data_IF_850042597529
#
_entry.id   IF_850042597529
#
_cell.length_a   1.000
_cell.length_b   1.000
_cell.length_c   1.000
_cell.angle_alpha   90.00
_cell.angle_beta   90.00
_cell.angle_gamma   90.00
#
_symmetry.space_group_name_H-M   'P 1'
#
loop_
_entity.id
_entity.type
_entity.pdbx_description
1 polymer ?
#
# COMPACT_ATOMS: atom_id res chain seq x y z
N UNK A 1 27.24 -20.92 -11.27
CA UNK A 1 26.90 -19.86 -12.33
C UNK A 1 26.93 -18.92 -11.35
N UNK A 2 27.56 -17.28 -12.45
CA UNK A 2 27.66 -16.30 -11.49
C UNK A 2 26.79 -15.25 -12.06
N UNK A 3 26.42 -15.02 -11.67
CA UNK A 3 25.02 -13.49 -11.76
C UNK A 3 25.72 -12.36 -11.18
N UNK A 4 26.16 -11.23 -12.70
CA UNK A 4 26.35 -10.01 -12.69
C UNK A 4 25.35 -8.89 -12.91
N UNK A 5 25.72 -8.06 -11.88
CA UNK A 5 24.86 -6.58 -11.74
C UNK A 5 25.51 -5.21 -11.42
N UNK A 6 24.91 -4.30 -12.72
CA UNK A 6 25.59 -3.25 -12.23
C UNK A 6 24.88 -1.79 -11.37
N UNK A 7 25.08 -1.84 -10.18
CA UNK A 7 24.25 -0.89 -9.51
C UNK A 7 24.33 0.44 -9.08
N UNK A 8 23.54 1.32 -8.98
CA UNK A 8 24.37 3.03 -8.86
C UNK A 8 24.19 2.98 -7.02
N UNK A 9 24.52 3.80 -6.77
CA UNK A 9 25.22 4.36 -5.45
C UNK A 9 23.58 4.45 -4.52
N UNK A 10 22.79 4.29 -5.23
CA UNK A 10 21.59 4.23 -4.23
C UNK A 10 20.74 2.74 -4.10
N UNK A 11 21.90 2.04 -5.24
CA UNK A 11 20.66 0.11 -4.70
C UNK A 11 19.97 0.21 -5.68
N UNK A 12 20.20 0.52 -6.73
CA UNK A 12 19.21 0.22 -8.46
C UNK A 12 20.34 -0.28 -9.31
N UNK A 13 19.24 -1.39 -10.22
CA UNK A 13 19.91 -1.79 -10.91
C UNK A 13 20.18 -1.44 -11.97
N UNK A 14 21.01 -1.22 -12.93
CA UNK A 14 21.25 -0.50 -14.24
C UNK A 14 21.54 -1.71 -15.73
N UNK A 15 21.98 -2.82 -14.93
CA UNK A 15 22.24 -3.60 -15.76
C UNK A 15 22.13 -4.39 -15.07
N UNK A 16 21.90 -6.09 -15.56
CA UNK A 16 21.66 -7.18 -15.08
C UNK A 16 21.78 -8.24 -16.96
N UNK A 17 21.71 -9.70 -16.17
CA UNK A 17 21.89 -10.57 -17.24
C UNK A 17 20.21 -10.97 -17.43
N UNK A 18 19.45 -10.75 -16.77
CA UNK A 18 17.48 -10.85 -16.68
C UNK A 18 17.33 -9.27 -17.36
N UNK A 19 16.90 -8.89 -17.94
CA UNK A 19 16.27 -7.26 -18.22
C UNK A 19 15.38 -7.17 -17.54
N UNK A 20 14.62 -7.95 -17.19
CA UNK A 20 13.61 -7.80 -16.22
C UNK A 20 13.74 -6.86 -14.81
N UNK A 21 15.08 -7.30 -14.39
CA UNK A 21 15.70 -6.78 -13.00
C UNK A 21 16.08 -5.37 -13.67
N UNK A 22 15.90 -4.86 -14.34
CA UNK A 22 16.75 -3.41 -14.86
C UNK A 22 15.78 -2.08 -14.15
N UNK A 23 16.37 -1.51 -13.50
CA UNK A 23 15.29 -0.05 -12.69
C UNK A 23 14.38 -0.86 -11.27
N UNK A 24 15.15 -2.25 -11.09
CA UNK A 24 14.64 -2.71 -9.51
C UNK A 24 15.56 -2.42 -8.74
N UNK A 25 14.96 -2.50 -7.36
CA UNK A 25 15.88 -1.86 -6.26
C UNK A 25 16.65 -3.24 -6.37
N UNK A 26 17.76 -3.10 -5.82
CA UNK A 26 18.97 -4.69 -5.37
C UNK A 26 18.48 -5.43 -4.35
N UNK A 27 18.13 -4.51 -3.62
CA UNK A 27 17.55 -4.93 -2.50
C UNK A 27 16.47 -6.00 -2.73
N UNK A 28 15.55 -5.82 -3.31
CA UNK A 28 14.02 -6.73 -3.68
C UNK A 28 14.34 -8.01 -4.69
N UNK A 29 15.50 -7.61 -5.25
CA UNK A 29 16.29 -9.07 -6.45
C UNK A 29 17.54 -9.77 -5.47
N UNK A 30 18.04 -9.32 -4.92
CA UNK A 30 18.86 -9.82 -3.51
C UNK A 30 19.19 -9.19 -2.45
N UNK A 31 18.19 -9.87 -1.74
CA UNK A 31 18.09 -9.27 -0.15
C UNK A 31 19.05 -9.95 0.76
N UNK A 32 19.22 -11.13 0.11
CA UNK A 32 20.55 -11.54 1.27
C UNK A 32 21.85 -11.01 0.66
N UNK A 33 22.10 -10.55 -0.08
CA UNK A 33 23.65 -9.96 -0.29
C UNK A 33 23.27 -8.29 0.45
N UNK A 34 22.17 -7.82 0.18
CA UNK A 34 21.71 -5.95 0.60
C UNK A 34 22.05 -6.23 2.14
N UNK A 35 21.61 -7.44 2.68
CA UNK A 35 21.31 -7.10 4.16
C UNK A 35 22.71 -7.33 4.29
N UNK A 36 23.37 -8.06 3.84
CA UNK A 36 24.92 -8.62 4.24
C UNK A 36 25.77 -6.85 3.86
N UNK A 37 25.70 -6.46 3.23
CA UNK A 37 26.06 -4.99 2.71
C UNK A 37 25.90 -4.01 3.61
N UNK A 38 24.56 -4.01 4.59
CA UNK A 38 23.95 -3.20 5.22
C UNK A 38 24.97 -3.59 6.35
N UNK A 39 24.70 -4.53 6.69
CA UNK A 39 25.55 -5.14 8.31
C UNK A 39 27.30 -4.83 8.28
N UNK A 40 27.40 -4.89 6.74
CA UNK A 40 29.40 -4.57 7.00
C UNK A 40 29.19 -2.71 6.13
N UNK A 41 28.23 -2.40 6.80
CA UNK A 41 28.37 -0.57 6.92
C UNK A 41 28.63 -0.04 5.11
N UNK A 42 28.64 -0.81 4.03
CA UNK A 42 28.74 -0.46 2.62
C UNK A 42 27.84 -0.09 2.32
N UNK A 43 26.78 -0.06 2.79
CA UNK A 43 25.37 0.06 2.50
C UNK A 43 24.69 0.88 3.65
N UNK A 44 23.79 1.67 4.03
CA UNK A 44 23.52 2.43 4.93
C UNK A 44 22.19 3.12 4.77
N UNK A 45 21.25 2.56 5.43
CA UNK A 45 19.71 2.61 5.72
C UNK A 45 19.70 3.97 5.81
N UNK A 46 19.03 4.97 5.60
CA UNK A 46 18.51 6.28 5.71
C UNK A 46 17.43 6.62 5.75
N UNK A 47 16.34 7.21 6.72
CA UNK A 47 14.85 7.15 6.57
C UNK A 47 14.61 8.53 6.54
N UNK A 48 14.19 8.68 5.03
CA UNK A 48 13.19 9.73 4.82
C UNK A 48 11.35 9.92 5.06
N UNK A 49 11.49 11.24 5.89
CA UNK A 49 9.90 11.37 6.66
C UNK A 49 8.84 12.70 5.55
N UNK A 50 8.30 12.28 5.54
CA UNK A 50 7.02 13.00 4.50
C UNK A 50 5.80 13.02 5.12
N UNK A 51 5.49 14.43 5.85
CA UNK A 51 4.69 14.63 6.82
C UNK A 51 3.33 15.73 5.88
N UNK A 52 3.38 15.28 4.64
CA UNK A 52 2.38 15.84 3.67
C UNK A 52 1.42 14.82 2.75
N UNK A 53 1.72 13.23 3.20
CA UNK A 53 1.16 12.20 2.48
C UNK A 53 -0.16 12.13 2.79
N UNK A 54 -0.90 11.38 1.95
CA UNK A 54 -2.07 11.34 2.00
C UNK A 54 -2.18 9.11 2.18
N UNK A 55 -3.02 8.81 3.25
CA UNK A 55 -3.11 7.48 3.23
C UNK A 55 -4.79 7.00 2.86
N UNK A 56 -4.87 5.73 2.03
CA UNK A 56 -5.92 4.99 2.11
C UNK A 56 -6.64 4.68 3.53
N UNK A 57 -7.74 4.94 3.87
CA UNK A 57 -8.14 4.59 5.20
C UNK A 57 -9.71 3.98 4.64
N UNK A 58 -9.94 2.38 4.42
CA UNK A 58 -11.48 1.77 4.34
C UNK A 58 -12.05 2.00 5.74
N UNK A 59 -12.61 3.04 5.80
CA UNK A 59 -14.27 3.43 6.57
C UNK A 59 -15.20 2.47 6.31
N UNK A 60 -15.38 1.91 7.03
CA UNK A 60 -16.80 1.34 6.84
C UNK A 60 -17.69 2.51 7.22
N UNK A 61 -18.34 2.88 6.12
CA UNK A 61 -19.32 4.27 6.27
C UNK A 61 -20.43 3.61 5.81
N UNK A 62 -21.43 3.28 7.00
CA UNK A 62 -22.82 3.26 7.29
C UNK A 62 -23.06 4.39 6.72
N UNK A 63 -24.03 4.33 5.02
CA UNK A 63 -24.01 5.87 4.44
C UNK A 63 -25.15 6.45 5.37
N UNK A 64 -24.74 7.48 5.87
CA UNK A 64 -25.89 8.06 7.08
C UNK A 64 -26.26 9.44 6.03
N UNK A 65 -25.75 9.74 5.09
CA UNK A 65 -26.20 10.44 3.82
C UNK A 65 -28.00 10.17 3.04
N UNK A 66 -28.65 8.95 3.35
CA UNK A 66 -29.85 8.76 3.25
C UNK A 66 -30.89 8.93 3.89
N UNK A 67 -30.13 9.17 5.74
CA UNK A 67 -31.04 9.59 6.58
C UNK A 67 -31.83 11.42 6.21
N UNK A 68 -31.31 12.12 5.45
CA UNK A 68 -32.19 13.04 5.55
C UNK A 68 -32.34 13.45 4.10
N UNK A 69 -32.59 12.81 3.34
CA UNK A 69 -33.38 12.94 1.69
C UNK A 69 -35.15 11.90 2.12
N UNK A 70 -35.00 11.02 3.17
CA UNK A 70 -35.82 10.33 3.72
C UNK A 70 -37.47 10.56 3.93
N UNK A 71 -37.44 12.49 4.48
CA UNK A 71 -38.54 13.21 4.63
C UNK A 71 -38.96 13.86 3.16
N UNK A 72 -38.35 14.51 2.44
CA UNK A 72 -38.20 14.89 0.76
C UNK A 72 -38.80 13.88 0.09
N UNK A 73 -37.96 12.45 0.20
CA UNK A 73 -38.63 11.86 -0.58
C UNK A 73 -39.90 10.55 -0.27
N UNK A 74 -40.63 10.76 1.05
CA UNK A 74 -41.83 10.54 1.60
C UNK A 74 -42.49 11.45 1.45
N UNK A 75 -42.51 12.92 1.23
CA UNK A 75 -43.33 13.72 0.82
C UNK A 75 -43.34 13.66 -0.19
N UNK A 76 -42.54 13.51 -1.25
CA UNK A 76 -42.93 13.24 -2.81
C UNK A 76 -43.43 12.28 -3.07
N UNK A 77 -43.35 11.13 -2.83
CA UNK A 77 -44.01 9.72 -2.61
C UNK A 77 -44.98 9.66 -2.33
N UNK A 78 -45.75 10.26 -1.36
CA UNK A 78 -46.53 10.50 -1.07
C UNK A 78 -47.75 11.54 -1.81
N UNK A 79 -46.86 12.66 -2.09
CA UNK A 79 -47.65 13.56 -3.14
C UNK A 79 -48.02 12.93 -4.34
N UNK A 80 -46.61 12.35 -5.19
CA UNK A 80 -47.10 11.32 -5.99
C UNK A 80 -48.18 10.13 -6.03
N UNK A 81 -47.97 9.44 -4.74
CA UNK A 81 -49.34 8.82 -4.97
C UNK A 81 -50.93 9.37 -4.59
N UNK A 82 -50.88 10.44 -3.77
CA UNK A 82 -52.66 10.95 -4.10
C UNK A 82 -52.41 11.47 -5.40
N UNK A 83 -51.46 11.49 -6.40
CA UNK A 83 -51.60 12.12 -7.65
C UNK A 83 -51.75 10.96 -9.20
N UNK A 84 -51.27 10.08 -8.45
CA UNK A 84 -51.83 8.67 -9.26
C UNK A 84 -52.84 7.93 -8.45
N UNK A 85 -53.67 8.22 -7.48
CA UNK A 85 -54.74 7.71 -6.68
C UNK A 85 -55.50 8.79 -7.59
N UNK A 86 -55.57 10.27 -8.00
CA UNK A 86 -56.34 11.01 -8.42
C UNK A 86 -56.73 10.77 -9.93
N UNK A 87 -55.01 10.43 -10.73
CA UNK A 87 -55.30 9.95 -12.12
C UNK A 87 -55.67 8.68 -12.27
N UNK A 88 -55.98 8.17 -11.20
CA UNK A 88 -56.71 6.64 -11.31
C UNK A 88 -58.18 6.67 -11.46
N UNK A 89 -58.77 7.72 -10.26
CA UNK A 89 -60.01 8.20 -10.18
C UNK A 89 -60.50 8.60 -11.60
N UNK A 90 -59.40 9.50 -12.12
CA UNK A 90 -59.91 10.48 -13.41
C UNK A 90 -59.58 9.07 -14.64
N UNK A 91 -59.07 7.87 -14.09
CA UNK A 91 -58.97 6.69 -15.25
C UNK A 91 -59.96 5.78 -15.23
N UNK A 92 -60.51 5.69 -13.92
CA UNK A 92 -62.09 4.86 -13.47
C UNK A 92 -62.83 5.66 -14.10
N UNK A 93 -63.19 7.12 -14.19
CA UNK A 93 -63.99 7.66 -14.51
C UNK A 93 -64.13 7.67 -15.88
N UNK A 94 -62.97 7.12 -16.66
CA UNK A 94 -62.99 7.06 -18.45
C UNK A 94 -62.19 5.77 -18.47
N UNK A 95 -62.84 4.32 -18.42
CA UNK A 95 -62.79 2.88 -19.35
C UNK A 95 -60.87 2.89 -19.42
N UNK A 96 -60.74 1.82 -18.18
CA UNK A 96 -59.94 0.89 -18.70
C UNK A 96 -58.46 0.54 -19.34
N UNK A 97 -57.58 0.43 -18.83
CA UNK A 97 -56.16 -0.84 -18.32
C UNK A 97 -55.19 -0.05 -19.14
N UNK A 98 -54.01 -0.51 -18.90
CA UNK A 98 -52.61 -0.49 -20.08
C UNK A 98 -51.25 -0.03 -19.03
N UNK A 99 -50.52 -0.55 -18.39
CA UNK A 99 -49.01 -0.92 -18.20
C UNK A 99 -49.01 0.22 -17.10
N UNK A 100 -48.08 -0.73 -16.22
CA UNK A 100 -46.98 -1.12 -15.26
C UNK A 100 -45.68 -0.89 -15.92
N UNK A 101 -44.72 0.14 -15.76
CA UNK A 101 -43.23 -0.26 -16.33
C UNK A 101 -42.09 0.17 -14.68
N UNK A 102 -42.09 -1.11 -13.79
CA UNK A 102 -41.23 -0.82 -12.92
C UNK A 102 -39.52 -0.57 -13.47
N UNK A 103 -39.21 0.38 -12.94
CA UNK A 103 -37.74 0.84 -13.30
C UNK A 103 -37.21 0.68 -11.95
N UNK A 104 -36.17 -0.15 -11.47
CA UNK A 104 -35.16 -0.64 -10.52
C UNK A 104 -34.45 -0.44 -11.88
N UNK A 105 -33.17 0.77 -10.80
CA UNK A 105 -31.89 0.93 -11.81
C UNK A 105 -30.81 0.22 -10.12
N UNK A 106 -30.81 -0.98 -10.19
CA UNK A 106 -29.61 -0.94 -9.31
C UNK A 106 -28.61 -0.34 -9.70
N UNK A 107 -27.80 0.20 -8.30
CA UNK A 107 -26.07 0.66 -8.47
C UNK A 107 -25.49 -0.12 -7.30
N UNK A 108 -24.45 -0.48 -8.25
CA UNK A 108 -23.04 -1.46 -7.61
C UNK A 108 -22.65 -0.62 -6.66
N UNK A 109 -22.75 -1.05 -5.13
CA UNK A 109 -22.27 -0.26 -4.27
C UNK A 109 -21.08 -0.68 -3.98
N UNK A 110 -19.75 0.31 -4.36
CA UNK A 110 -18.33 -0.11 -4.12
C UNK A 110 -17.44 0.24 -3.01
N UNK A 111 -17.13 -0.41 -2.12
CA UNK A 111 -16.66 0.19 -0.76
C UNK A 111 -15.34 1.74 -1.21
N UNK A 112 -16.17 3.04 -0.62
CA UNK A 112 -15.60 3.81 -0.82
C UNK A 112 -14.33 3.97 -0.08
N UNK A 113 -12.81 3.96 -0.60
CA UNK A 113 -11.82 4.23 0.27
C UNK A 113 -11.29 6.01 0.42
N UNK A 114 -11.07 6.36 1.57
CA UNK A 114 -11.54 7.30 1.89
C UNK A 114 -9.73 7.99 2.35
N UNK A 115 -8.98 9.48 1.42
CA UNK A 115 -7.67 9.73 1.10
C UNK A 115 -7.73 10.57 2.48
N UNK A 116 -6.99 10.14 3.61
CA UNK A 116 -7.04 11.08 4.72
C UNK A 116 -5.18 11.27 4.83
N UNK A 117 -5.01 12.49 5.40
CA UNK A 117 -3.16 13.24 5.83
C UNK A 117 -3.07 12.06 6.58
N UNK A 118 -1.52 11.66 6.68
CA UNK A 118 -0.48 10.96 7.15
C UNK A 118 1.12 11.09 7.12
N UNK A 119 1.35 10.68 8.22
CA UNK A 119 3.09 10.71 7.81
C UNK A 119 3.80 9.80 7.51
N UNK A 120 4.20 9.60 6.73
CA UNK A 120 4.83 8.54 5.74
C UNK A 120 6.58 8.94 6.01
N UNK A 121 7.12 7.08 6.44
CA UNK A 121 8.38 7.05 6.53
C UNK A 121 8.61 6.07 5.15
N UNK A 122 9.93 6.72 4.27
CA UNK A 122 10.45 6.51 3.30
C UNK A 122 12.07 5.56 3.51
N UNK A 123 12.18 4.28 3.64
CA UNK A 123 13.40 4.19 3.67
C UNK A 123 14.23 4.00 2.21
N UNK A 124 15.30 4.57 2.47
CA UNK A 124 16.11 4.83 0.93
C UNK A 124 17.58 4.40 1.72
N UNK A 125 18.32 3.81 0.19
CA UNK A 125 19.80 3.25 1.67
C UNK A 125 20.71 3.73 0.15
N UNK A 126 21.84 4.61 0.31
CA UNK A 126 23.03 4.89 0.06
C UNK A 126 24.18 4.34 0.32
N UNK A 127 25.29 3.85 -0.70
CA UNK A 127 26.06 3.30 -0.49
C UNK A 127 27.67 4.11 0.20
N UNK A 128 28.36 4.00 1.14
CA UNK A 128 29.51 4.51 1.70
C UNK A 128 31.18 4.82 0.74
N UNK A 129 31.27 5.89 0.84
CA UNK A 129 32.55 6.17 -0.60
C UNK A 129 33.50 5.71 -0.56
N UNK A 130 34.03 5.01 0.89
CA UNK A 130 35.28 4.82 1.26
C UNK A 130 35.33 3.18 0.83
N UNK A 131 34.30 2.77 0.00
CA UNK A 131 34.32 0.92 -0.95
C UNK A 131 35.40 1.13 -1.83
N UNK A 132 36.53 0.49 -1.63
CA UNK A 132 36.88 0.35 -3.17
C UNK A 132 36.94 -1.30 -3.40
N UNK A 133 36.84 -2.06 -2.85
CA UNK A 133 36.75 -3.47 -3.05
C UNK A 133 35.83 -4.18 -1.86
N UNK A 134 34.70 -4.69 -1.35
CA UNK A 134 34.30 -5.71 0.02
C UNK A 134 33.86 -6.58 -1.24
N UNK A 135 34.60 -8.25 -0.11
CA UNK A 135 34.05 -9.33 -0.26
C UNK A 135 33.24 -9.96 0.91
N UNK A 136 32.11 -10.43 0.46
CA UNK A 136 31.56 -11.32 1.26
C UNK A 136 31.04 -12.39 1.18
N UNK A 137 30.89 -13.22 2.39
CA UNK A 137 30.47 -14.44 2.58
C UNK A 137 28.73 -14.67 3.12
N UNK A 138 28.04 -15.32 2.55
CA UNK A 138 26.50 -15.19 3.98
C UNK A 138 26.97 -16.92 3.96
N UNK A 139 26.50 -17.19 4.98
CA UNK A 139 26.24 -18.26 5.79
C UNK A 139 24.94 -18.57 5.62
N UNK A 140 24.11 -19.50 4.39
CA UNK A 140 22.72 -20.40 4.24
C UNK A 140 22.75 -21.53 5.08
N UNK A 141 21.43 -22.59 4.55
CA UNK A 141 21.36 -23.27 5.31
C UNK A 141 21.95 -24.64 4.34
N UNK A 142 23.47 -24.71 4.66
CA UNK A 142 23.97 -25.64 4.19
C UNK A 142 24.97 -25.51 3.43
N UNK A 143 25.05 -23.89 2.91
CA UNK A 143 25.88 -24.03 2.04
C UNK A 143 26.48 -22.21 2.31
N UNK A 144 27.25 -21.92 1.34
CA UNK A 144 28.22 -20.62 1.49
C UNK A 144 27.85 -19.91 0.04
N UNK A 145 26.79 -18.50 0.29
CA UNK A 145 27.17 -17.69 -0.98
C UNK A 145 28.03 -16.60 -0.95
N UNK A 146 29.07 -16.69 -1.49
CA UNK A 146 30.03 -15.42 -1.74
C UNK A 146 29.41 -14.13 -2.85
N UNK A 147 29.96 -13.10 -2.46
CA UNK A 147 29.80 -12.07 -3.24
C UNK A 147 30.99 -11.01 -3.59
N UNK A 148 31.03 -10.06 -4.55
CA UNK A 148 32.63 -9.24 -5.00
C UNK A 148 31.15 -8.04 -5.14
N UNK A 149 31.67 -6.98 -4.27
CA UNK A 149 31.01 -5.51 -4.81
C UNK A 149 32.70 -4.53 -5.24
N UNK A 150 32.68 -4.35 -6.40
CA UNK A 150 33.92 -3.25 -6.90
C UNK A 150 32.91 -2.07 -7.57
N UNK A 151 34.00 -0.64 -6.44
CA UNK A 151 33.65 0.11 -7.01
C UNK A 151 33.90 1.07 -8.59
N UNK A 152 33.34 1.26 -9.65
CA UNK A 152 33.80 1.78 -11.06
C UNK A 152 34.38 3.18 -10.71
N UNK A 153 35.78 3.26 -11.24
CA UNK A 153 36.40 4.85 -10.74
C UNK A 153 35.67 5.72 -11.95
N UNK A 154 35.84 6.43 -11.18
CA UNK A 154 35.41 7.66 -11.47
C UNK A 154 33.27 7.83 -12.21
N UNK A 155 32.67 7.05 -11.83
CA UNK A 155 31.56 7.08 -11.67
C UNK A 155 30.79 6.57 -10.36
N UNK A 156 29.56 6.97 -10.21
CA UNK A 156 28.44 6.18 -9.08
C UNK A 156 28.07 4.85 -8.85
N UNK A 157 28.94 3.99 -9.96
CA UNK A 157 28.19 2.92 -10.28
C UNK A 157 29.28 2.30 -9.77
N UNK A 158 28.41 0.99 -9.16
CA UNK A 158 28.98 -0.49 -8.34
C UNK A 158 28.88 -1.92 -9.15
N UNK A 159 29.58 -2.57 -9.09
CA UNK A 159 30.01 -3.68 -9.98
C UNK A 159 29.92 -4.91 -9.07
N UNK A 160 28.83 -5.69 -9.20
CA UNK A 160 28.33 -6.95 -7.99
C UNK A 160 28.29 -7.94 -8.56
N UNK A 161 29.29 -8.96 -8.30
CA UNK A 161 28.78 -10.34 -8.55
C UNK A 161 28.87 -11.42 -7.96
N UNK A 162 27.89 -12.31 -7.88
CA UNK A 162 27.24 -13.07 -6.95
C UNK A 162 27.19 -14.46 -7.41
N UNK A 163 27.78 -15.60 -6.68
CA UNK A 163 27.96 -17.05 -7.22
C UNK A 163 26.30 -17.40 -6.48
N UNK A 164 25.77 -18.21 -7.63
CA UNK A 164 24.06 -18.60 -7.86
C UNK A 164 24.26 -19.75 -7.21
N UNK A 165 25.51 -20.81 -6.88
CA UNK A 165 25.65 -22.17 -6.71
C UNK A 165 24.63 -22.18 -5.41
N UNK A 166 23.95 -21.36 -4.63
CA UNK A 166 23.14 -21.65 -3.47
C UNK A 166 21.70 -20.34 -3.29
N UNK A 167 20.64 -20.93 -2.65
CA UNK A 167 19.27 -20.43 -2.13
C UNK A 167 19.75 -19.75 -0.72
N UNK A 168 19.63 -18.49 -1.00
CA UNK A 168 19.45 -18.11 0.74
C UNK A 168 17.91 -17.23 0.57
N UNK A 169 16.71 -18.23 0.14
CA UNK A 169 15.52 -16.87 0.54
C UNK A 169 14.60 -16.95 1.62
N UNK A 170 15.62 -17.27 2.63
CA UNK A 170 14.78 -17.04 3.89
C UNK A 170 15.11 -15.83 4.63
N UNK A 171 16.49 -14.86 3.79
CA UNK A 171 16.66 -13.61 4.29
C UNK A 171 15.73 -12.32 3.50
N UNK A 172 14.41 -13.15 3.07
CA UNK A 172 13.56 -11.91 2.36
C UNK A 172 14.21 -10.85 1.26
N UNK A 173 13.22 -10.10 0.48
CA UNK A 173 13.44 -9.07 0.17
C UNK A 173 13.78 -8.02 1.10
N UNK A 174 14.41 -7.05 0.70
CA UNK A 174 14.71 -5.92 1.69
C UNK A 174 13.84 -4.36 0.41
N UNK A 175 12.73 -4.06 0.90
CA UNK A 175 11.98 -3.33 0.31
C UNK A 175 12.31 -1.49 0.67
N UNK A 176 11.71 -0.47 -0.42
CA UNK A 176 11.63 0.67 -0.30
C UNK A 176 10.05 0.84 -0.08
N UNK A 177 9.54 0.12 0.34
CA UNK A 177 7.77 0.32 0.86
C UNK A 177 7.91 1.46 2.12
N UNK A 178 6.56 2.27 1.48
CA UNK A 178 6.55 3.12 2.95
C UNK A 178 5.87 3.00 3.82
N UNK A 179 6.23 3.21 4.99
CA UNK A 179 5.65 3.08 6.23
C UNK A 179 4.55 4.13 6.89
N UNK A 180 4.21 4.00 7.68
CA UNK A 180 2.77 5.23 8.08
C UNK A 180 3.23 5.13 9.53
N UNK A 181 3.58 6.89 10.36
CA UNK A 181 4.34 6.69 11.84
C UNK A 181 2.86 6.69 12.22
N UNK A 182 2.82 5.62 12.94
CA UNK A 182 1.87 5.71 14.14
C UNK A 182 2.81 5.92 15.39
N UNK A 183 2.25 7.63 15.94
CA UNK A 183 2.69 8.31 17.44
C UNK A 183 1.84 7.43 18.32
N UNK A 184 2.93 7.11 19.64
CA UNK A 184 2.31 6.89 20.90
C UNK A 184 1.39 7.26 21.37
N UNK A 185 1.41 8.74 21.34
CA UNK A 185 0.44 9.42 22.01
C UNK A 185 -1.25 8.99 21.25
N UNK A 186 -1.16 8.64 19.96
CA UNK A 186 -2.46 8.54 19.30
C UNK A 186 -2.88 7.05 19.41
N UNK A 187 -2.10 6.14 20.05
CA UNK A 187 -2.19 4.94 20.24
C UNK A 187 -2.83 4.78 21.61
N UNK A 188 -1.74 5.59 22.94
CA UNK A 188 -2.63 5.89 23.92
C UNK A 188 -3.87 6.53 24.11
N UNK A 189 -4.30 7.49 23.25
CA UNK A 189 -5.48 8.07 22.89
C UNK A 189 -6.48 6.57 21.90
N UNK A 190 -6.41 6.02 21.01
CA UNK A 190 -7.24 5.03 20.38
C UNK A 190 -7.39 4.03 21.35
N UNK A 191 -6.08 3.55 22.06
CA UNK A 191 -6.36 2.55 23.61
C UNK A 191 -7.21 3.09 24.56
N UNK A 192 -7.75 4.61 24.91
CA UNK A 192 -8.45 4.91 26.06
C UNK A 192 -10.02 4.89 24.82
N UNK A 193 -9.98 5.84 23.76
CA UNK A 193 -11.16 5.66 23.45
C UNK A 193 -11.47 3.77 23.16
N UNK A 194 -11.06 2.78 23.21
CA UNK A 194 -11.45 1.53 22.73
C UNK A 194 -11.71 1.06 24.35
N UNK A 195 -11.38 1.63 25.25
CA UNK A 195 -11.36 1.23 27.06
C UNK A 195 -13.18 2.21 27.39
N UNK A 196 -13.06 3.27 26.58
CA UNK A 196 -14.23 3.80 26.94
C UNK A 196 -15.68 3.44 26.41
N UNK A 197 -15.27 2.78 24.97
CA UNK A 197 -16.11 1.83 23.98
C UNK A 197 -16.36 0.20 24.66
N UNK A 198 -15.66 -0.20 25.49
CA UNK A 198 -16.16 -1.67 26.17
C UNK A 198 -16.86 -1.13 27.58
N UNK A 199 -16.44 0.37 27.96
CA UNK A 199 -17.17 0.72 29.36
C UNK A 199 -18.46 0.98 28.85
N UNK A 200 -18.66 1.58 27.77
CA UNK A 200 -20.43 1.67 27.44
C UNK A 200 -21.02 0.77 27.17
N UNK A 201 -19.84 -0.68 26.53
CA UNK A 201 -20.99 -1.81 26.25
C UNK A 201 -20.83 -2.60 27.63
N UNK A 202 -21.08 -2.78 28.46
CA UNK A 202 -20.95 -2.92 29.96
C UNK A 202 -21.84 -2.94 31.20
N UNK A 203 -22.44 -1.00 30.51
CA UNK A 203 -23.68 -0.93 31.26
C UNK A 203 -25.33 -0.57 30.06
N UNK A 204 -25.15 -1.76 29.38
CA UNK A 204 -26.46 -2.18 29.16
C UNK A 204 -26.73 -3.72 29.34
#
# INVERSE_FOLDING_TARGET
DISCYLIDNNGFIIIAEDSSLTGVFFGEAEGAVMNKLISMGSFTRVNMYDYQATCRVYSEISDTAHMLLHPFFAVITSVRKLLAEFVILLIEFNLYSWWCSDLTAEAHRGVRSMLVPCDMEYPAFVSERTIKETVGNIECEGCVRSFVIQQIPSSNLFMVVIDNECDCSEFGPVTLDPIEIMYILYYNKQMLLLLDSKVQTSWT
#
